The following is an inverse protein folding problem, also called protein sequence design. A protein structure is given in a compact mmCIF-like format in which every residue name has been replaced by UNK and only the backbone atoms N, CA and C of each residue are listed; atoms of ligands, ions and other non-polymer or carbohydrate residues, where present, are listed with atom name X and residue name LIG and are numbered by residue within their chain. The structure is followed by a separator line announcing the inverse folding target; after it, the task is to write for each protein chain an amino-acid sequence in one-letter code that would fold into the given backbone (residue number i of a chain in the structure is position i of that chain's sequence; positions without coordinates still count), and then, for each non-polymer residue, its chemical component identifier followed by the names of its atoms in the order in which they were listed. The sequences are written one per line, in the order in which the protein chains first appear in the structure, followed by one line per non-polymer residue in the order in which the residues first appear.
data_IF_904499746092
#
_entry.id   IF_904499746092
#
_cell.length_a   1.000
_cell.length_b   1.000
_cell.length_c   1.000
_cell.angle_alpha   90.00
_cell.angle_beta   90.00
_cell.angle_gamma   90.00
#
_symmetry.space_group_name_H-M   'P 1'
#
loop_
_entity.id
_entity.type
_entity.pdbx_description
1 polymer ?
#
# COMPACT_ATOMS: atom_id res chain seq x y z
N UNK A 1 6.19 -2.94 23.44
CA UNK A 1 5.95 -2.23 22.59
C UNK A 1 5.44 -2.07 21.53
N UNK A 2 4.11 -1.52 21.33
CA UNK A 2 3.06 -1.92 19.90
C UNK A 2 3.94 -1.76 18.85
N UNK A 3 3.44 -2.68 18.06
CA UNK A 3 3.65 -2.31 16.78
C UNK A 3 3.12 -1.45 15.66
N UNK A 4 3.73 -0.44 15.09
CA UNK A 4 3.28 0.32 14.50
C UNK A 4 3.02 0.74 13.19
N UNK A 5 2.05 0.46 12.10
CA UNK A 5 1.74 0.39 10.66
C UNK A 5 1.03 1.32 10.08
N UNK A 6 1.94 1.81 8.70
CA UNK A 6 1.19 2.27 8.00
C UNK A 6 0.42 1.41 6.55
N UNK A 7 -0.67 1.80 6.86
CA UNK A 7 -1.22 1.43 5.14
C UNK A 7 -1.61 2.66 4.26
N UNK A 8 -1.01 2.01 3.18
CA UNK A 8 -0.86 3.35 2.44
C UNK A 8 -1.84 2.54 1.03
N UNK A 9 -2.41 3.85 0.82
CA UNK A 9 -3.98 3.16 -0.21
C UNK A 9 -3.68 5.26 -0.72
N UNK A 10 -3.89 5.51 -1.45
CA UNK A 10 -3.78 7.05 -1.82
C UNK A 10 -5.38 7.45 -2.30
N UNK A 11 -5.93 6.16 -3.13
CA UNK A 11 -7.22 6.43 -3.51
C UNK A 11 -8.15 5.35 -2.81
N UNK A 12 -9.33 5.76 -2.02
CA UNK A 12 -10.04 5.03 -1.79
C UNK A 12 -11.46 5.34 -2.65
N UNK A 13 -11.85 3.57 -3.60
CA UNK A 13 -13.05 4.22 -4.39
C UNK A 13 -13.95 3.18 -3.88
N UNK A 14 -15.14 2.99 -4.46
CA UNK A 14 -16.00 1.55 -4.33
C UNK A 14 -15.59 0.56 -5.03
N UNK A 15 -14.78 -0.09 -4.17
CA UNK A 15 -14.37 -1.81 -4.92
C UNK A 15 -13.92 -2.64 -4.00
N UNK A 16 -13.62 -3.49 -4.72
CA UNK A 16 -13.24 -5.37 -3.93
C UNK A 16 -11.92 -5.24 -2.90
N UNK A 17 -11.26 -4.06 -3.59
CA UNK A 17 -10.04 -4.03 -3.09
C UNK A 17 -10.07 -3.25 -1.36
N UNK A 18 -11.05 -2.40 -1.46
CA UNK A 18 -11.70 -1.22 -0.13
C UNK A 18 -12.10 -2.24 0.61
N UNK A 19 -13.17 -3.09 0.68
CA UNK A 19 -13.83 -3.90 1.54
C UNK A 19 -12.93 -4.98 1.75
N UNK A 20 -11.71 -5.50 1.08
CA UNK A 20 -10.37 -6.29 1.39
C UNK A 20 -9.49 -5.07 2.92
N UNK A 21 -9.32 -4.45 2.32
CA UNK A 21 -8.46 -2.92 3.18
C UNK A 21 -9.34 -2.93 4.17
N UNK A 22 -10.98 -2.46 4.46
CA UNK A 22 -11.76 -2.59 5.49
C UNK A 22 -11.43 -3.74 6.71
N UNK A 23 -11.91 -4.57 6.43
CA UNK A 23 -11.76 -5.77 6.97
C UNK A 23 -10.37 -6.54 7.60
N UNK A 24 -8.89 -6.19 6.64
CA UNK A 24 -8.16 -6.47 7.56
C UNK A 24 -7.55 -5.12 8.19
N UNK A 25 -7.79 -4.27 7.93
CA UNK A 25 -7.07 -2.86 8.62
C UNK A 25 -8.52 -3.09 9.97
N UNK A 26 -9.69 -3.34 10.69
CA UNK A 26 -9.93 -3.63 11.47
C UNK A 26 -9.68 -4.38 12.32
N UNK A 27 -9.58 -6.04 11.94
CA UNK A 27 -8.61 -7.03 12.17
C UNK A 27 -7.81 -6.26 13.09
N UNK A 28 -6.46 -5.90 12.35
CA UNK A 28 -5.17 -5.42 12.85
C UNK A 28 -5.14 -4.89 13.62
N UNK A 29 -5.83 -3.74 14.21
CA UNK A 29 -6.49 -2.80 15.21
C UNK A 29 -7.11 -3.17 16.16
N UNK A 30 -7.99 -4.46 16.04
CA UNK A 30 -8.39 -5.05 16.87
C UNK A 30 -7.15 -6.06 18.01
N UNK A 31 -6.43 -6.27 16.69
CA UNK A 31 -5.25 -7.06 17.60
C UNK A 31 -4.18 -6.09 18.02
N UNK A 32 -4.75 -5.47 18.86
CA UNK A 32 -3.59 -4.11 19.29
C UNK A 32 -2.46 -3.61 18.42
N UNK A 33 -2.72 -3.77 17.02
CA UNK A 33 -1.24 -3.14 16.02
C UNK A 33 -1.61 -1.29 16.12
N UNK A 34 -1.24 -0.59 16.31
CA UNK A 34 -1.06 0.91 16.00
C UNK A 34 -1.13 0.75 14.50
N UNK A 35 -2.60 1.55 14.17
CA UNK A 35 -2.40 1.56 12.73
C UNK A 35 -2.92 2.93 11.91
N UNK A 36 -2.53 3.53 11.30
CA UNK A 36 -2.65 4.63 10.71
C UNK A 36 -2.95 4.52 9.04
N UNK A 37 -3.73 4.73 8.69
CA UNK A 37 -4.16 4.86 7.18
C UNK A 37 -3.60 6.32 6.24
N UNK A 38 -3.05 5.63 5.57
CA UNK A 38 -2.60 7.12 4.50
C UNK A 38 -3.30 7.52 3.35
N UNK A 39 -4.31 8.28 2.93
CA UNK A 39 -4.82 8.66 1.82
C UNK A 39 -5.41 10.01 1.68
N UNK A 40 -5.78 10.21 0.35
CA UNK A 40 -6.34 11.54 -0.45
C UNK A 40 -7.95 11.63 0.21
N UNK A 41 -8.37 10.54 0.56
CA UNK A 41 -10.24 10.10 0.55
C UNK A 41 -10.39 9.84 2.05
N UNK A 42 -10.76 10.88 2.93
CA UNK A 42 -11.28 10.49 4.43
C UNK A 42 -12.91 10.21 4.18
N UNK A 43 -13.79 10.16 2.93
CA UNK A 43 -14.87 10.17 3.21
C UNK A 43 -15.64 8.99 3.26
N UNK A 44 -14.86 7.66 3.81
CA UNK A 44 -15.09 6.51 3.97
C UNK A 44 -14.49 6.01 5.86
N UNK A 45 -14.15 6.83 5.95
CA UNK A 45 -13.82 7.24 7.47
C UNK A 45 -14.54 5.73 8.56
N UNK A 46 -16.00 6.32 8.39
CA UNK A 46 -16.68 5.46 9.34
C UNK A 46 -16.80 3.83 8.95
N UNK A 47 -16.64 3.07 7.80
CA UNK A 47 -15.91 1.69 7.85
C UNK A 47 -14.97 1.21 8.27
N UNK A 48 -14.18 1.64 8.73
CA UNK A 48 -13.22 1.68 9.69
C UNK A 48 -12.98 1.94 11.70
N UNK A 49 -12.85 1.09 12.59
CA UNK A 49 -12.55 1.14 13.38
C UNK A 49 -12.03 2.81 13.78
N UNK A 50 -12.97 3.34 15.17
CA UNK A 50 -12.45 4.15 15.96
C UNK A 50 -11.35 4.94 15.93
N UNK A 51 -10.76 3.40 16.42
CA UNK A 51 -8.71 3.48 16.69
C UNK A 51 -7.93 3.25 16.18
N UNK A 52 -8.47 3.44 14.54
CA UNK A 52 -7.42 3.65 13.22
C UNK A 52 -7.58 5.44 13.26
N UNK A 53 -6.15 5.95 13.33
CA UNK A 53 -5.73 7.09 12.91
C UNK A 53 -5.55 7.20 11.11
N UNK A 54 -6.04 8.38 10.67
CA UNK A 54 -5.88 8.89 9.50
C UNK A 54 -4.72 9.71 9.35
N UNK A 55 -3.89 9.79 8.58
CA UNK A 55 -2.98 10.28 7.99
C UNK A 55 -2.94 10.87 6.49
N UNK A 56 -3.08 11.79 6.13
CA UNK A 56 -2.84 12.31 4.61
C UNK A 56 -3.64 13.88 4.34
N UNK A 57 -4.15 14.15 3.46
CA UNK A 57 -4.73 16.05 3.43
C UNK A 57 -5.92 15.57 3.58
N UNK A 58 -5.62 16.65 4.82
CA UNK A 58 -7.10 16.65 5.21
C UNK A 58 -8.37 17.52 4.48
N UNK A 59 -7.66 17.95 3.13
CA UNK A 59 -8.65 19.06 2.88
C UNK A 59 -9.07 18.03 1.09
N UNK A 60 -10.83 18.59 1.38
CA UNK A 60 -11.73 18.24 0.11
C UNK A 60 -11.30 18.41 -1.04
N UNK A 61 -10.03 19.35 -1.19
CA UNK A 61 -9.37 19.81 -2.73
C UNK A 61 -9.12 18.76 -3.21
N UNK A 62 -8.24 17.57 -1.98
CA UNK A 62 -7.67 16.43 -3.17
C UNK A 62 -8.53 15.45 -3.67
N UNK A 63 -9.60 15.39 -3.06
CA UNK A 63 -10.61 13.90 -3.69
C UNK A 63 -11.24 14.13 -4.29
N UNK A 64 -11.36 15.55 -5.00
CA UNK A 64 -12.10 15.92 -6.39
C UNK A 64 -11.07 15.61 -7.63
N UNK A 65 -9.48 15.35 -7.30
CA UNK A 65 -8.52 15.29 -8.13
C UNK A 65 -8.34 13.87 -8.89
N UNK A 66 -7.50 13.80 -10.12
CA UNK A 66 -7.25 12.20 -10.67
C UNK A 66 -5.97 11.78 -9.77
N UNK A 67 -6.57 10.44 -10.27
CA UNK A 67 -5.92 9.39 -8.76
C UNK A 67 -4.24 9.45 -9.32
N UNK A 68 -3.49 10.32 -10.12
CA UNK A 68 -2.28 10.28 -10.86
C UNK A 68 -1.98 11.16 -9.38
N UNK A 69 -2.63 12.70 -8.92
CA UNK A 69 -2.41 13.43 -8.28
C UNK A 69 -2.73 13.42 -6.71
N UNK A 70 -3.85 12.44 -6.62
CA UNK A 70 -3.81 11.70 -5.33
C UNK A 70 -2.47 11.24 -4.77
N UNK A 71 -2.04 10.11 -6.01
CA UNK A 71 -0.71 9.21 -5.45
C UNK A 71 0.43 10.21 -5.35
N UNK A 72 0.49 11.21 -5.86
CA UNK A 72 1.87 11.64 -5.51
C UNK A 72 1.42 12.67 -4.42
N UNK A 73 0.35 13.12 -3.80
CA UNK A 73 0.14 13.72 -2.90
C UNK A 73 0.37 13.28 -1.61
N UNK A 74 0.23 11.76 -2.11
CA UNK A 74 -0.04 10.97 -0.44
C UNK A 74 1.21 10.51 -0.56
N UNK A 75 2.65 10.03 -1.49
CA UNK A 75 3.80 9.84 -1.76
C UNK A 75 4.55 11.22 -0.95
N UNK A 76 4.72 12.18 -1.01
CA UNK A 76 5.16 13.31 -0.46
C UNK A 76 4.25 13.22 0.96
N UNK A 77 3.63 13.08 1.25
CA UNK A 77 2.66 12.71 2.68
C UNK A 77 4.14 11.32 3.68
N UNK A 78 3.97 10.46 2.79
CA UNK A 78 4.44 9.39 3.08
C UNK A 78 5.64 9.65 3.24
N UNK A 79 6.58 10.15 2.23
CA UNK A 79 8.14 10.33 2.68
C UNK A 79 8.31 11.60 4.27
N UNK A 80 7.70 12.53 4.08
CA UNK A 80 7.84 13.48 5.14
C UNK A 80 7.36 12.70 6.10
N UNK A 81 6.07 12.06 6.48
CA UNK A 81 5.68 11.30 7.52
C UNK A 81 6.98 10.03 8.32
N UNK A 82 7.43 9.46 7.03
CA UNK A 82 8.76 8.34 7.66
C UNK A 82 10.17 9.33 8.20
N UNK A 83 10.53 10.18 7.72
CA UNK A 83 11.35 11.37 7.48
C UNK A 83 11.19 11.57 9.06
N UNK A 84 10.02 12.50 9.14
CA UNK A 84 10.34 13.14 11.20
C UNK A 84 10.24 11.81 12.09
N UNK A 85 9.85 10.68 11.43
CA UNK A 85 9.89 9.58 12.74
C UNK A 85 11.11 8.85 12.78
N UNK A 86 12.01 9.05 14.45
CA UNK A 86 12.69 8.02 14.92
C UNK A 86 12.66 6.85 15.07
N UNK A 87 11.31 5.96 14.93
CA UNK A 87 11.41 4.56 15.20
C UNK A 87 10.25 4.64 13.80
N UNK A 88 11.05 4.09 12.86
CA UNK A 88 10.51 3.97 11.24
C UNK A 88 9.20 2.69 11.47
N UNK A 89 7.71 2.81 11.04
CA UNK A 89 6.83 1.63 11.35
C UNK A 89 6.84 1.41 10.18
N UNK A 90 6.18 -0.19 9.91
CA UNK A 90 5.91 -0.83 8.61
C UNK A 90 4.99 -0.36 7.81
N UNK A 91 5.63 0.03 6.33
CA UNK A 91 4.04 0.08 5.37
C UNK A 91 4.06 -0.95 4.94
N UNK A 92 2.73 -0.77 4.79
CA UNK A 92 1.80 -2.34 3.91
C UNK A 92 0.88 -1.11 2.81
N UNK A 93 1.54 -1.51 1.56
CA UNK A 93 0.90 -0.88 0.23
C UNK A 93 0.35 -1.51 -0.27
N UNK A 94 -1.07 -1.13 -0.82
CA UNK A 94 -2.16 -1.80 -1.13
C UNK A 94 -2.06 -0.88 -2.76
N UNK A 95 -1.48 0.63 -2.94
CA UNK A 95 -2.02 0.91 -4.18
C UNK A 95 -0.32 1.43 -4.40
N UNK A 96 -0.12 1.88 -5.24
CA UNK A 96 1.30 2.79 -6.10
C UNK A 96 2.44 1.64 -5.76
N UNK A 97 2.61 0.37 -5.68
CA UNK A 97 3.17 0.03 -4.74
C UNK A 97 4.93 0.12 -4.77
N UNK A 98 4.91 0.48 -6.51
CA UNK A 98 6.61 0.92 -6.93
C UNK A 98 6.71 1.81 -6.20
N UNK A 99 6.14 3.09 -6.16
CA UNK A 99 6.79 4.44 -5.81
C UNK A 99 6.72 4.43 -4.13
N UNK A 100 6.06 3.55 -3.57
CA UNK A 100 6.33 3.37 -2.31
C UNK A 100 7.20 2.51 -1.83
N UNK A 101 7.62 1.98 -2.72
CA UNK A 101 8.87 0.67 -2.13
C UNK A 101 9.88 1.33 -2.53
N UNK A 102 10.21 2.66 -3.29
CA UNK A 102 11.16 3.92 -3.88
C UNK A 102 11.21 4.46 -2.23
N UNK A 103 10.65 4.75 -2.04
CA UNK A 103 10.54 6.28 -1.27
C UNK A 103 11.07 4.94 0.74
N UNK A 104 10.43 3.96 0.93
CA UNK A 104 10.26 3.29 1.73
C UNK A 104 11.42 2.69 2.19
N UNK A 105 12.65 2.49 0.97
CA UNK A 105 13.81 2.00 1.25
C UNK A 105 14.65 3.24 0.95
N UNK A 106 14.13 4.29 0.33
CA UNK A 106 15.60 4.90 0.52
C UNK A 106 15.39 5.48 2.25
N UNK A 107 14.53 5.31 2.61
CA UNK A 107 13.82 6.09 3.91
C UNK A 107 14.47 4.67 5.22
N UNK A 108 14.78 4.19 4.87
CA UNK A 108 15.62 2.70 5.50
C UNK A 108 14.13 2.15 6.22
N UNK A 109 12.87 2.05 6.02
CA UNK A 109 11.61 2.09 6.25
C UNK A 109 11.41 0.04 5.33
N UNK A 110 10.96 -0.76 6.28
CA UNK A 110 10.43 -1.88 5.94
C UNK A 110 9.18 -1.49 5.58
N UNK A 111 8.82 -2.00 4.11
CA UNK A 111 7.63 -2.47 3.50
C UNK A 111 7.02 -3.47 2.65
N UNK A 112 5.87 -3.82 2.79
CA UNK A 112 4.61 -4.84 2.24
C UNK A 112 4.20 -4.62 1.11
N UNK A 113 4.08 -4.91 0.23
CA UNK A 113 3.19 -4.70 -1.04
C UNK A 113 2.43 -5.73 -0.92
N UNK A 114 1.00 -4.81 -1.50
CA UNK A 114 -0.25 -5.99 -1.55
C UNK A 114 -0.56 -6.02 -3.28
N UNK A 115 -0.48 -6.33 -4.30
CA UNK A 115 -1.29 -6.72 -5.51
C UNK A 115 -2.39 -7.22 -5.44
N UNK A 116 -3.68 -6.82 -6.22
CA UNK A 116 -4.80 -7.39 -6.28
C UNK A 116 -4.97 -7.85 -8.11
N UNK A 117 -4.02 -7.65 -8.98
CA UNK A 117 -3.98 -8.03 -10.55
C UNK A 117 -2.94 -8.24 -10.55
N UNK A 118 -2.98 -9.26 -11.78
CA UNK A 118 -2.51 -9.46 -12.83
C UNK A 118 -0.96 -8.97 -13.17
N UNK A 119 0.07 -9.29 -13.55
CA UNK A 119 1.16 -8.30 -13.79
C UNK A 119 1.03 -8.11 -15.32
N UNK A 120 0.11 -8.85 -16.16
CA UNK A 120 -0.03 -8.75 -16.96
C UNK A 120 -0.40 -7.16 -18.22
N UNK A 121 -1.28 -6.29 -16.93
CA UNK A 121 -1.86 -5.51 -17.42
C UNK A 121 -1.51 -4.37 -17.31
N UNK A 122 -0.06 -4.10 -16.68
CA UNK A 122 0.47 -2.84 -16.51
C UNK A 122 2.41 -3.00 -16.50
N UNK A 123 2.64 -4.26 -16.88
CA UNK A 123 3.79 -4.55 -17.64
C UNK A 123 4.01 -5.10 -18.65
N UNK A 124 3.39 -4.44 -19.80
CA UNK A 124 3.53 -4.52 -20.97
C UNK A 124 4.82 -4.64 -21.98
N UNK A 125 5.12 -3.35 -21.18
CA UNK A 125 6.49 -2.85 -22.23
C UNK A 125 7.65 -3.36 -20.89
N UNK A 126 8.44 -3.96 -22.18
CA UNK A 126 10.32 -4.39 -21.27
C UNK A 126 10.42 -3.45 -20.21
N UNK A 127 10.71 -2.50 -20.70
CA UNK A 127 11.46 -1.07 -19.56
C UNK A 127 10.59 -1.19 -18.69
N UNK A 128 9.10 -0.87 -18.56
CA UNK A 128 8.12 -0.67 -17.40
C UNK A 128 8.53 -2.09 -16.46
N UNK A 129 8.26 -3.32 -17.40
CA UNK A 129 8.72 -4.76 -16.19
C UNK A 129 10.00 -4.61 -15.59
N UNK A 130 11.34 -4.20 -16.61
CA UNK A 130 12.09 -4.27 -15.56
C UNK A 130 12.37 -3.23 -14.47
N UNK A 131 12.07 -1.92 -14.61
CA UNK A 131 11.50 -1.21 -13.82
C UNK A 131 10.68 -1.61 -12.62
N UNK A 132 9.48 -2.37 -12.94
CA UNK A 132 8.97 -3.33 -11.55
C UNK A 132 9.19 -3.95 -11.28
N UNK A 133 10.13 -4.88 -11.84
CA UNK A 133 10.90 -6.20 -11.27
C UNK A 133 12.01 -5.68 -10.24
N UNK A 134 12.76 -4.46 -10.87
CA UNK A 134 13.66 -3.99 -9.71
C UNK A 134 12.66 -3.50 -8.98
N UNK A 135 12.06 -2.77 -8.75
CA UNK A 135 11.53 -2.12 -7.48
C UNK A 135 10.58 -3.04 -6.49
N UNK A 136 9.66 -4.26 -6.73
CA UNK A 136 8.95 -5.42 -6.45
C UNK A 136 9.99 -5.94 -5.75
N UNK A 137 11.43 -6.25 -5.80
CA UNK A 137 12.37 -6.98 -5.65
C UNK A 137 13.09 -5.96 -4.21
N UNK A 138 13.17 -4.73 -3.80
CA UNK A 138 12.89 -4.32 -3.17
C UNK A 138 12.23 -4.18 -2.06
N UNK A 139 10.99 -4.72 -2.17
CA UNK A 139 10.11 -5.13 -1.18
C UNK A 139 10.60 -5.97 -0.34
N UNK A 140 9.90 -5.61 1.46
CA UNK A 140 10.37 -7.17 1.87
C UNK A 140 9.60 -7.76 1.97
N UNK A 141 8.47 -7.91 1.67
CA UNK A 141 7.44 -8.95 1.39
C UNK A 141 6.36 -8.43 -0.08
N UNK A 142 5.85 -9.24 -0.57
CA UNK A 142 5.10 -9.14 -1.86
C UNK A 142 4.04 -10.01 -1.65
N UNK A 143 3.07 -9.58 -1.50
CA UNK A 143 1.56 -10.25 -1.15
C UNK A 143 0.52 -9.99 -2.51
N UNK A 144 0.09 -11.57 -2.81
CA UNK A 144 -0.82 -11.47 -3.85
C UNK A 144 -2.10 -12.15 -3.43
N UNK A 145 -3.09 -12.28 -4.11
CA UNK A 145 -4.68 -12.49 -3.18
C UNK A 145 -5.14 -13.79 -3.86
N UNK A 146 -4.34 -14.36 -4.90
CA UNK A 146 -4.49 -16.12 -5.32
C UNK A 146 -3.43 -16.64 -5.67
N UNK A 147 -3.35 -17.64 -5.83
CA UNK A 147 -2.17 -18.78 -6.64
C UNK A 147 -1.94 -18.58 -7.67
N UNK A 148 -2.68 -18.11 -8.35
CA UNK A 148 -2.55 -17.62 -10.18
C UNK A 148 -1.76 -17.05 -10.04
N UNK A 149 -2.24 -15.53 -9.43
CA UNK A 149 -1.05 -14.45 -9.30
C UNK A 149 0.69 -14.35 -8.87
N UNK A 150 0.12 -15.35 -8.08
CA UNK A 150 1.52 -15.78 -7.26
C UNK A 150 2.56 -16.27 -7.97
N UNK A 151 2.02 -17.38 -8.69
CA UNK A 151 2.92 -18.24 -10.27
C UNK A 151 3.02 -17.02 -11.27
N UNK A 152 2.79 -16.17 -11.57
CA UNK A 152 2.69 -15.02 -12.58
C UNK A 152 3.35 -14.08 -12.21
N UNK A 153 3.76 -13.89 -10.95
CA UNK A 153 4.54 -12.52 -10.36
C UNK A 153 5.62 -13.76 -10.22
N UNK A 154 6.02 -14.73 -9.68
CA UNK A 154 7.02 -15.70 -9.90
C UNK A 154 7.90 -16.20 -10.68
N UNK A 155 7.05 -16.40 -11.80
CA UNK A 155 7.94 -16.41 -12.86
C UNK A 155 7.42 -15.04 -13.88
N UNK A 156 7.17 -13.63 -13.77
CA UNK A 156 7.74 -12.75 -14.04
C UNK A 156 8.78 -11.96 -13.89
N UNK A 157 8.63 -11.98 -12.61
CA UNK A 157 9.51 -11.20 -11.99
C UNK A 157 10.89 -11.89 -11.03
N UNK A 158 10.57 -13.02 -11.11
CA UNK A 158 11.58 -14.16 -10.63
C UNK A 158 11.62 -13.80 -8.59
N UNK A 159 10.63 -13.06 -7.92
CA UNK A 159 10.52 -12.64 -6.75
C UNK A 159 9.66 -13.62 -6.05
N UNK A 160 10.06 -14.11 -4.59
CA UNK A 160 9.28 -14.81 -3.55
C UNK A 160 8.24 -14.17 -3.55
N UNK A 161 6.82 -14.54 -3.73
CA UNK A 161 5.24 -13.91 -3.41
C UNK A 161 4.52 -14.91 -2.15
N UNK A 162 3.99 -14.25 -1.77
CA UNK A 162 3.21 -14.75 -0.54
C UNK A 162 1.62 -14.39 -1.13
N UNK A 163 1.01 -15.38 -1.21
CA UNK A 163 -0.54 -15.67 -1.32
C UNK A 163 -1.47 -15.91 0.23
N UNK A 164 -2.30 -14.03 0.17
CA UNK A 164 -2.97 -14.22 1.06
C UNK A 164 -4.49 -14.09 0.53
N UNK A 165 -5.54 -14.88 0.44
CA UNK A 165 -6.72 -14.35 -0.19
C UNK A 165 -7.41 -13.30 0.32
N UNK A 166 -8.16 -12.71 -0.50
CA UNK A 166 -9.35 -12.02 0.14
C UNK A 166 -10.32 -12.97 1.20
N UNK A 167 -10.66 -11.70 2.56
CA UNK A 167 -11.45 -12.31 3.29
C UNK A 167 -13.22 -12.44 2.91
#
# INVERSE_FOLDING_TARGET
MKKELIVFIPSIEDGGVEKNLFEVSNYLSKNKINLEILTCNNNMSTNFSKEIKFIGTKNTFWQNKNRSIKYLACLIVLFFNLIKRKKKPLVFAFQANMYATIIAKVLNTKIITRSNSAPAGWSQNLIKSLIYKFCINLANEVMVNSTEFKKLFEKKFQVKVTCIYNP
#
